data_IF_681198953071
#
_entry.id   IF_681198953071
#
_cell.length_a   1.000
_cell.length_b   1.000
_cell.length_c   1.000
_cell.angle_alpha   90.00
_cell.angle_beta   90.00
_cell.angle_gamma   90.00
#
_symmetry.space_group_name_H-M   'P 1'
#
loop_
_entity.id
_entity.type
_entity.pdbx_description
1 polymer ?
#
# COMPACT_ATOMS: atom_id res chain seq x y z
N UNK A 1 -20.30 -51.61 -25.47
CA UNK A 1 -20.96 -50.53 -24.53
C UNK A 1 -20.25 -50.30 -23.87
N UNK A 2 -19.99 -48.86 -23.08
CA UNK A 2 -19.02 -48.00 -22.24
C UNK A 2 -17.86 -47.43 -23.04
N UNK A 3 -17.70 -46.64 -23.53
CA UNK A 3 -16.87 -45.21 -24.34
C UNK A 3 -17.60 -43.69 -23.79
N UNK A 4 -18.99 -43.86 -23.84
CA UNK A 4 -19.44 -42.42 -23.56
C UNK A 4 -19.98 -41.89 -22.07
N UNK A 5 -18.97 -42.69 -20.58
CA UNK A 5 -19.15 -42.57 -19.52
C UNK A 5 -18.27 -41.13 -19.06
N UNK A 6 -17.40 -40.98 -19.99
CA UNK A 6 -16.14 -40.40 -19.07
C UNK A 6 -15.81 -38.68 -20.10
N UNK A 7 -17.10 -38.36 -20.80
CA UNK A 7 -17.00 -37.16 -21.13
C UNK A 7 -18.16 -36.45 -20.46
N UNK A 8 -19.00 -37.11 -19.37
CA UNK A 8 -19.16 -35.85 -18.91
C UNK A 8 -18.93 -35.19 -17.31
N UNK A 9 -17.66 -35.80 -16.91
CA UNK A 9 -17.49 -35.61 -15.59
C UNK A 9 -16.12 -34.24 -15.96
N UNK A 10 -15.59 -33.68 -17.20
CA UNK A 10 -14.92 -32.38 -17.83
C UNK A 10 -15.95 -31.06 -17.51
N UNK A 11 -17.19 -31.35 -17.51
CA UNK A 11 -17.59 -30.39 -18.00
C UNK A 11 -18.13 -29.56 -15.99
N UNK A 12 -18.23 -29.86 -15.24
CA UNK A 12 -18.18 -29.76 -14.04
C UNK A 12 -17.32 -28.85 -12.92
N UNK A 13 -16.24 -28.90 -13.48
CA UNK A 13 -14.88 -28.17 -13.04
C UNK A 13 -14.63 -26.51 -13.26
N UNK A 14 -15.17 -26.31 -14.44
CA UNK A 14 -15.11 -24.81 -15.13
C UNK A 14 -16.58 -24.33 -14.74
N UNK A 15 -17.40 -24.39 -14.17
CA UNK A 15 -18.69 -23.52 -13.06
C UNK A 15 -18.05 -22.89 -11.86
N UNK A 16 -16.67 -23.30 -11.28
CA UNK A 16 -16.65 -23.15 -10.13
C UNK A 16 -15.94 -21.16 -9.87
N UNK A 17 -14.99 -20.78 -11.36
CA UNK A 17 -14.13 -19.41 -11.61
C UNK A 17 -15.47 -18.86 -11.60
N UNK A 18 -17.13 -18.73 -11.86
CA UNK A 18 -17.48 -18.09 -12.71
C UNK A 18 -18.47 -17.48 -11.07
N UNK A 19 -18.60 -17.83 -9.88
CA UNK A 19 -18.82 -17.41 -8.89
C UNK A 19 -18.14 -16.33 -8.08
N UNK A 20 -16.58 -16.49 -8.52
CA UNK A 20 -15.31 -15.11 -8.05
C UNK A 20 -15.80 -13.82 -8.83
N UNK A 21 -16.16 -13.93 -9.59
CA UNK A 21 -16.17 -12.60 -10.85
C UNK A 21 -17.51 -11.93 -10.50
N UNK A 22 -18.41 -12.12 -9.83
CA UNK A 22 -19.22 -11.50 -8.91
C UNK A 22 -19.68 -10.95 -7.98
N UNK A 23 -18.83 -10.75 -6.91
CA UNK A 23 -18.10 -10.66 -5.63
C UNK A 23 -17.65 -9.39 -6.34
N UNK A 24 -18.16 -8.17 -5.35
CA UNK A 24 -17.80 -6.86 -5.03
C UNK A 24 -16.41 -7.15 -4.66
N UNK A 25 -15.53 -6.64 -4.86
CA UNK A 25 -14.20 -6.54 -4.17
C UNK A 25 -14.46 -5.46 -2.80
N UNK A 26 -14.90 -6.49 -1.88
CA UNK A 26 -14.92 -5.51 -0.37
C UNK A 26 -13.50 -5.64 0.30
N UNK A 27 -12.86 -4.45 0.24
CA UNK A 27 -11.88 -4.20 0.84
C UNK A 27 -12.06 -4.11 2.36
N UNK A 28 -11.25 -5.59 3.09
CA UNK A 28 -11.44 -6.18 4.39
C UNK A 28 -11.65 -4.87 5.60
N UNK A 29 -12.47 -4.91 6.55
CA UNK A 29 -12.83 -3.73 7.43
C UNK A 29 -11.21 -4.40 8.44
N UNK A 30 -10.78 -3.44 9.06
CA UNK A 30 -9.72 -3.47 9.43
C UNK A 30 -9.79 -4.58 11.29
N UNK A 31 -10.68 -4.22 11.23
CA UNK A 31 -11.42 -5.56 12.87
C UNK A 31 -11.60 -6.82 12.21
N UNK A 32 -12.13 -6.81 10.71
CA UNK A 32 -11.84 -8.72 10.39
C UNK A 32 -10.43 -9.34 10.35
N UNK A 33 -11.13 -10.58 10.88
CA UNK A 33 -10.06 -11.31 10.88
C UNK A 33 -9.04 -11.36 9.63
N UNK A 34 -7.72 -12.03 9.56
CA UNK A 34 -7.37 -11.69 8.36
C UNK A 34 -7.78 -13.02 7.64
N UNK A 35 -8.45 -13.08 6.13
CA UNK A 35 -8.67 -14.87 5.62
C UNK A 35 -7.92 -15.64 5.71
N UNK A 36 -8.30 -16.73 6.72
CA UNK A 36 -8.02 -17.70 7.06
C UNK A 36 -7.35 -17.77 8.36
N UNK A 37 -7.75 -17.30 9.49
CA UNK A 37 -6.98 -17.01 10.48
C UNK A 37 -7.63 -18.01 11.54
N UNK A 38 -8.38 -18.78 11.03
CA UNK A 38 -8.80 -20.21 11.64
C UNK A 38 -8.18 -21.75 11.35
N UNK A 39 -7.56 -21.01 10.12
CA UNK A 39 -6.65 -22.34 9.03
C UNK A 39 -5.55 -21.90 10.13
N UNK A 40 -4.85 -23.61 10.40
CA UNK A 40 -3.40 -23.86 10.31
C UNK A 40 -2.72 -23.56 8.59
N UNK A 41 -1.87 -22.13 8.91
CA UNK A 41 -1.09 -22.03 8.17
C UNK A 41 -0.34 -23.55 7.03
N UNK A 42 -0.87 -24.10 6.46
CA UNK A 42 -0.47 -25.42 5.92
C UNK A 42 0.35 -24.82 4.65
N UNK A 43 1.31 -24.50 5.04
CA UNK A 43 2.65 -24.17 3.93
C UNK A 43 2.67 -25.15 3.19
N UNK A 44 2.24 -25.52 1.39
CA UNK A 44 2.54 -26.78 1.50
C UNK A 44 3.74 -27.29 1.23
N UNK A 45 4.24 -28.27 2.07
CA UNK A 45 5.22 -28.95 2.45
C UNK A 45 7.03 -28.01 2.37
N UNK A 46 7.29 -28.52 3.35
CA UNK A 46 9.31 -28.32 3.22
C UNK A 46 9.87 -28.72 2.16
N UNK A 47 9.21 -29.62 1.08
CA UNK A 47 9.54 -30.12 0.15
C UNK A 47 9.12 -29.96 -1.45
N UNK A 48 8.52 -28.86 -1.25
CA UNK A 48 7.84 -27.58 -2.41
C UNK A 48 8.85 -26.93 -2.57
N UNK A 49 9.56 -26.24 -1.94
CA UNK A 49 10.43 -25.40 -1.44
C UNK A 49 11.76 -25.70 -3.24
N UNK A 50 12.10 -26.54 -3.23
CA UNK A 50 12.76 -27.38 -4.41
C UNK A 50 12.19 -26.96 -5.91
N UNK A 51 10.96 -27.06 -5.88
CA UNK A 51 10.66 -26.56 -7.57
C UNK A 51 10.63 -25.28 -7.53
N UNK A 52 9.87 -24.48 -6.85
CA UNK A 52 9.72 -23.24 -6.72
C UNK A 52 11.17 -21.97 -6.89
N UNK A 53 12.03 -22.71 -5.76
CA UNK A 53 13.06 -22.24 -5.93
C UNK A 53 14.02 -22.21 -7.11
N UNK A 54 13.60 -23.87 -7.95
CA UNK A 54 14.36 -23.74 -8.65
C UNK A 54 14.17 -22.99 -9.99
N UNK A 55 12.53 -22.61 -9.97
CA UNK A 55 11.90 -21.93 -10.95
C UNK A 55 12.36 -20.06 -10.63
N UNK A 56 12.80 -19.81 -9.36
CA UNK A 56 12.92 -18.65 -8.80
C UNK A 56 14.46 -18.75 -9.51
N UNK A 57 14.77 -19.59 -9.01
CA UNK A 57 16.59 -19.65 -9.40
C UNK A 57 16.88 -19.24 -11.25
N UNK A 58 16.24 -19.72 -11.74
CA UNK A 58 16.46 -19.83 -13.88
C UNK A 58 16.26 -18.65 -13.84
N UNK A 59 14.33 -18.12 -13.49
CA UNK A 59 13.97 -16.61 -13.29
C UNK A 59 14.76 -15.67 -13.46
N UNK A 60 15.78 -15.67 -11.98
CA UNK A 60 16.87 -14.66 -11.97
C UNK A 60 17.98 -14.95 -12.62
N UNK A 61 18.46 -15.82 -13.16
CA UNK A 61 19.74 -16.08 -13.96
C UNK A 61 19.62 -15.53 -15.18
N UNK A 62 18.10 -16.01 -15.65
CA UNK A 62 18.08 -15.44 -17.16
C UNK A 62 17.68 -13.60 -16.88
N UNK A 63 17.46 -13.27 -16.01
CA UNK A 63 16.74 -11.96 -15.79
C UNK A 63 17.96 -11.19 -15.34
N UNK A 64 18.99 -11.87 -14.91
CA UNK A 64 19.89 -11.24 -14.22
C UNK A 64 20.54 -9.90 -14.99
N UNK A 65 21.19 -9.96 -16.44
CA UNK A 65 21.69 -9.23 -16.82
C UNK A 65 20.75 -8.12 -17.21
N UNK A 66 19.23 -7.96 -17.62
CA UNK A 66 18.08 -6.88 -17.31
C UNK A 66 17.69 -6.19 -16.12
N UNK A 67 18.24 -6.95 -14.62
CA UNK A 67 18.02 -6.00 -13.75
C UNK A 67 19.51 -5.50 -13.29
N UNK A 68 20.66 -5.77 -13.79
CA UNK A 68 21.51 -5.12 -13.75
C UNK A 68 21.96 -3.84 -14.60
N UNK A 69 20.92 -4.00 -15.66
CA UNK A 69 20.92 -3.01 -16.72
C UNK A 69 19.76 -1.88 -15.71
N UNK A 70 18.57 -2.46 -15.29
CA UNK A 70 17.92 -1.86 -14.51
C UNK A 70 18.65 -0.88 -13.34
N UNK A 71 19.24 -1.72 -12.72
CA UNK A 71 20.11 -0.94 -11.46
C UNK A 71 20.79 -0.30 -11.64
N UNK A 72 21.53 -0.38 -12.83
CA UNK A 72 22.95 0.64 -13.40
C UNK A 72 21.84 2.24 -13.74
N UNK A 73 21.06 1.82 -14.76
CA UNK A 73 19.78 2.75 -14.89
C UNK A 73 19.06 3.83 -13.97
N UNK A 74 18.76 2.62 -12.42
CA UNK A 74 17.75 3.42 -11.32
C UNK A 74 18.94 3.82 -10.11
N UNK A 75 20.38 3.52 -10.16
CA UNK A 75 21.45 3.73 -9.67
C UNK A 75 21.85 5.42 -10.33
N UNK A 76 21.86 5.66 -11.54
CA UNK A 76 22.06 6.88 -12.60
C UNK A 76 20.43 7.79 -11.74
N UNK A 77 19.55 7.40 -11.93
CA UNK A 77 17.91 8.54 -11.45
C UNK A 77 18.26 8.47 -9.52
N UNK A 78 18.62 7.40 -9.31
CA UNK A 78 18.94 7.69 -7.63
C UNK A 78 20.19 8.79 -7.27
N UNK A 79 21.14 9.02 -8.35
CA UNK A 79 22.32 9.78 -8.15
C UNK A 79 21.74 11.29 -8.69
N UNK A 80 21.31 11.55 -9.64
CA UNK A 80 20.75 12.58 -9.43
C UNK A 80 19.87 13.25 -8.79
N UNK A 81 18.84 12.27 -8.08
CA UNK A 81 17.83 12.92 -7.02
C UNK A 81 18.28 12.39 -5.53
N UNK A 82 19.63 12.06 -5.39
CA UNK A 82 20.29 12.45 -3.81
C UNK A 82 20.07 13.49 -3.40
N UNK A 83 20.09 14.21 -3.84
CA UNK A 83 20.30 16.12 -3.30
C UNK A 83 18.49 16.63 -2.65
N UNK A 84 17.89 15.81 -3.69
CA UNK A 84 15.98 15.72 -3.00
C UNK A 84 15.95 14.80 -2.00
N UNK A 85 16.60 13.71 -1.87
CA UNK A 85 16.36 12.72 -1.02
C UNK A 85 17.33 13.08 0.38
N UNK A 86 18.26 13.79 0.13
CA UNK A 86 18.86 14.68 1.25
C UNK A 86 17.88 15.36 1.70
N UNK A 87 17.29 16.69 0.93
CA UNK A 87 16.30 17.90 1.48
C UNK A 87 15.17 16.90 2.21
N UNK A 88 14.61 16.12 1.75
CA UNK A 88 13.68 15.52 2.11
C UNK A 88 13.54 14.82 3.63
N UNK A 89 15.13 13.73 3.84
CA UNK A 89 15.42 13.61 4.89
C UNK A 89 15.36 14.40 6.47
N UNK A 90 15.88 15.86 5.52
CA UNK A 90 15.64 17.32 6.69
C UNK A 90 14.20 17.32 7.52
N UNK A 91 13.16 17.55 6.30
CA UNK A 91 12.19 17.55 6.54
C UNK A 91 11.11 16.33 7.15
N UNK A 92 11.73 14.74 7.27
CA UNK A 92 10.91 13.90 7.75
C UNK A 92 11.25 13.88 9.38
N UNK A 93 9.99 14.12 9.89
CA UNK A 93 10.13 14.44 11.34
C UNK A 93 10.10 13.14 12.11
N UNK A 94 11.01 13.07 13.13
CA UNK A 94 11.58 12.09 13.93
C UNK A 94 9.90 11.32 14.26
N UNK A 95 8.99 10.17 13.44
CA UNK A 95 8.50 9.33 14.48
C UNK A 95 7.51 9.16 15.74
N UNK A 96 8.91 9.08 16.61
CA UNK A 96 8.94 9.28 17.84
C UNK A 96 7.69 10.83 18.55
N UNK A 97 8.14 11.51 17.29
CA UNK A 97 7.47 12.98 18.26
C UNK A 97 5.91 12.82 17.44
N UNK A 98 5.03 11.57 16.89
CA UNK A 98 3.90 11.31 17.29
C UNK A 98 3.35 10.36 18.13
N UNK A 99 2.10 10.62 18.30
CA UNK A 99 1.34 9.66 19.37
C UNK A 99 1.23 8.17 18.64
N UNK A 100 1.76 7.51 19.28
CA UNK A 100 1.37 5.82 18.97
C UNK A 100 0.16 5.06 20.42
N UNK A 101 -0.20 4.52 19.69
CA UNK A 101 -0.61 3.76 18.36
C UNK A 101 -1.93 5.12 18.05
N UNK A 102 -1.78 4.83 16.93
CA UNK A 102 -2.65 5.99 16.29
C UNK A 102 -3.90 5.63 16.22
N UNK A 103 -4.88 7.15 16.16
CA UNK A 103 -5.93 6.65 16.56
C UNK A 103 -7.14 6.08 15.27
N UNK A 104 -7.83 5.08 15.11
CA UNK A 104 -8.75 4.28 14.09
C UNK A 104 -9.76 5.34 14.17
N UNK A 105 -10.22 5.86 12.79
CA UNK A 105 -12.02 6.75 12.85
C UNK A 105 -12.57 5.65 12.36
N UNK A 106 -14.02 6.32 12.37
CA UNK A 106 -15.10 5.37 12.13
C UNK A 106 -15.18 4.91 10.49
N UNK A 107 -14.86 6.05 9.83
CA UNK A 107 -14.26 6.26 8.39
C UNK A 107 -13.49 5.04 7.71
N UNK A 108 -12.31 4.77 8.58
CA UNK A 108 -11.46 3.79 8.40
C UNK A 108 -9.95 4.67 8.12
N UNK A 109 -9.95 6.10 8.50
CA UNK A 109 -8.97 6.93 8.53
C UNK A 109 -8.10 6.85 9.58
N UNK A 110 -7.27 7.16 9.10
CA UNK A 110 -6.27 6.97 10.70
C UNK A 110 -5.55 8.70 11.08
N UNK A 111 -5.80 8.58 12.41
CA UNK A 111 -5.42 10.38 12.43
C UNK A 111 -4.07 10.07 13.63
N UNK A 112 -2.89 10.28 13.54
CA UNK A 112 -1.57 10.57 13.98
C UNK A 112 -1.50 12.10 14.57
N UNK A 113 -0.91 12.05 16.09
CA UNK A 113 -1.56 13.38 16.43
C UNK A 113 0.01 13.17 16.64
N UNK A 114 0.53 14.92 16.91
CA UNK A 114 1.67 14.97 17.11
C UNK A 114 1.87 15.13 18.59
N UNK A 115 2.80 14.76 19.68
CA UNK A 115 2.89 14.98 20.74
C UNK A 115 2.75 16.55 21.50
N UNK A 116 2.75 16.91 22.10
CA UNK A 116 2.60 18.00 23.03
C UNK A 116 4.09 18.42 23.37
N UNK A 117 4.83 17.76 23.75
CA UNK A 117 6.23 18.01 24.17
C UNK A 117 7.18 17.71 22.76
N UNK A 118 6.92 17.76 21.20
CA UNK A 118 7.47 17.57 20.76
C UNK A 118 8.09 18.87 19.69
N UNK A 119 9.86 18.89 19.55
CA UNK A 119 10.06 19.68 19.11
C UNK A 119 9.76 20.37 18.11
N UNK A 120 9.69 21.70 17.31
CA UNK A 120 9.19 22.39 16.47
C UNK A 120 9.01 21.40 15.33
N UNK A 121 8.74 21.41 13.85
CA UNK A 121 8.55 20.06 13.07
C UNK A 121 9.52 20.98 12.35
N UNK A 122 10.79 20.58 11.57
CA UNK A 122 11.58 21.14 10.75
C UNK A 122 10.75 22.07 9.41
N UNK A 123 11.43 22.77 9.07
CA UNK A 123 10.90 24.20 8.07
C UNK A 123 10.99 23.14 6.68
N UNK A 124 10.11 23.41 5.91
CA UNK A 124 9.99 22.59 4.79
C UNK A 124 10.76 23.23 4.09
N UNK A 125 12.06 23.90 4.24
CA UNK A 125 13.19 24.14 3.38
C UNK A 125 13.11 24.69 2.30
N UNK A 126 13.85 24.06 1.17
CA UNK A 126 14.12 24.31 -0.68
C UNK A 126 12.80 23.50 -0.92
N UNK A 127 12.11 22.24 -0.40
CA UNK A 127 10.95 21.86 -0.95
C UNK A 127 9.92 22.70 -1.11
N UNK A 128 9.53 24.02 -0.28
CA UNK A 128 8.87 24.63 -0.45
C UNK A 128 8.65 25.56 -1.75
N UNK A 129 9.93 25.69 -2.51
CA UNK A 129 10.14 25.71 -3.93
C UNK A 129 9.47 25.26 -4.72
N UNK A 130 9.56 23.81 -4.82
CA UNK A 130 9.33 22.69 -5.61
C UNK A 130 7.67 22.46 -5.94
N UNK A 131 6.91 22.96 -4.64
CA UNK A 131 5.61 22.55 -4.81
C UNK A 131 4.79 24.11 -5.54
N UNK A 132 4.35 22.81 -6.60
CA UNK A 132 3.37 24.36 -7.50
C UNK A 132 2.75 25.41 -6.67
N UNK A 133 2.52 26.94 -6.82
CA UNK A 133 2.01 28.14 -6.72
C UNK A 133 0.76 27.19 -5.63
N UNK A 134 0.98 27.46 -4.75
CA UNK A 134 -0.53 27.00 -3.66
C UNK A 134 -1.20 28.24 -3.96
N UNK A 135 -2.67 27.16 -4.95
CA UNK A 135 -4.08 27.94 -5.58
C UNK A 135 -4.62 28.50 -3.92
N UNK A 136 -4.35 29.89 -4.18
CA UNK A 136 -4.93 31.16 -3.10
C UNK A 136 -6.18 30.16 -2.44
N UNK A 137 -5.61 30.11 -1.18
CA UNK A 137 -6.34 29.81 0.06
C UNK A 137 -7.81 29.95 -0.41
N UNK A 138 -8.97 28.92 -0.29
CA UNK A 138 -10.17 29.30 -0.64
C UNK A 138 -10.97 30.68 0.58
N UNK A 139 -11.02 31.67 0.22
CA UNK A 139 -11.13 32.66 1.01
C UNK A 139 -11.95 32.25 1.97
N UNK A 140 -11.55 32.08 3.32
CA UNK A 140 -12.44 31.96 4.76
C UNK A 140 -13.46 32.80 4.59
N UNK A 141 -14.70 31.89 4.33
CA UNK A 141 -15.84 33.07 4.67
C UNK A 141 -15.66 33.82 6.34
N UNK A 142 -15.72 34.69 5.98
CA UNK A 142 -15.86 35.74 7.40
C UNK A 142 -16.33 35.33 8.51
N UNK A 143 -16.14 34.97 9.64
CA UNK A 143 -16.66 34.33 11.03
C UNK A 143 -18.02 35.13 10.93
N UNK A 144 -19.30 34.40 10.66
CA UNK A 144 -20.25 34.77 10.57
C UNK A 144 -20.71 35.40 12.00
N UNK A 145 -20.51 36.53 12.22
CA UNK A 145 -21.17 36.70 13.54
C UNK A 145 -22.36 36.61 13.90
N UNK A 146 -22.59 36.38 15.00
CA UNK A 146 -23.69 35.33 15.62
C UNK A 146 -24.92 36.66 15.63
N UNK A 147 -26.02 35.92 14.70
CA UNK A 147 -27.15 36.37 15.35
C UNK A 147 -28.43 35.72 14.78
N UNK A 148 -29.11 34.84 15.46
CA UNK A 148 -30.88 34.54 15.27
C UNK A 148 -30.71 33.39 13.81
N UNK A 149 -30.37 32.00 14.32
CA UNK A 149 -31.98 31.11 13.82
C UNK A 149 -32.98 31.31 14.88
N UNK A 150 -34.00 31.86 14.37
CA UNK A 150 -35.16 31.89 14.26
C UNK A 150 -35.40 30.34 14.13
N UNK A 151 -36.03 30.06 15.14
CA UNK A 151 -37.19 28.07 14.94
C UNK A 151 -37.97 28.18 13.76
#
# INVERSE_FOLDING_TARGET
>A
MSRFALIATLAFSLAGSALAQGMPFEMPRADDPPPGADRPYELPGEDGGGLLEGLLNDFVTRTQPHLEELARDMGGLMEDYRPVFEELSKVMDDIGNYQMPPERLPNGDILIRRKPDAPPPPPLGDLQNLLPDRAPAPALPPPADGNEITL
#
